data_IF_405272179429
#
_entry.id   IF_405272179429
#
_cell.length_a   1.000
_cell.length_b   1.000
_cell.length_c   1.000
_cell.angle_alpha   90.00
_cell.angle_beta   90.00
_cell.angle_gamma   90.00
#
_symmetry.space_group_name_H-M   'P 1'
#
loop_
_entity.id
_entity.type
_entity.pdbx_description
1 polymer ?
#
# COMPACT_ATOMS: atom_id res chain seq x y z
N UNK A 1 25.99 -17.54 8.02
CA UNK A 1 25.03 -16.91 6.74
C UNK A 1 23.72 -16.70 7.54
N UNK A 2 23.44 -15.84 8.41
CA UNK A 2 22.36 -15.96 8.82
C UNK A 2 21.07 -15.64 7.70
N UNK A 3 20.15 -16.14 7.36
CA UNK A 3 19.00 -16.19 6.80
C UNK A 3 18.15 -15.74 7.65
N UNK A 4 18.13 -13.97 7.26
CA UNK A 4 16.95 -13.51 8.13
C UNK A 4 15.59 -13.92 7.80
N UNK A 5 14.68 -14.29 8.22
CA UNK A 5 13.29 -14.68 7.35
C UNK A 5 12.73 -13.28 6.80
N UNK A 6 12.69 -12.87 5.80
CA UNK A 6 12.00 -12.37 5.44
C UNK A 6 10.44 -12.44 5.35
N UNK A 7 10.40 -11.47 6.05
CA UNK A 7 8.87 -11.39 7.12
C UNK A 7 7.95 -11.73 5.67
N UNK A 8 6.84 -12.63 5.88
CA UNK A 8 6.32 -12.71 4.73
C UNK A 8 5.77 -11.55 4.69
N UNK A 9 4.91 -11.39 3.55
CA UNK A 9 4.35 -9.95 3.39
C UNK A 9 3.31 -10.07 3.90
N UNK A 10 2.44 -9.15 4.92
CA UNK A 10 1.52 -9.12 5.69
C UNK A 10 -0.31 -8.06 4.81
N UNK A 11 -0.64 -9.06 5.07
CA UNK A 11 -2.64 -8.23 4.93
C UNK A 11 -2.12 -6.98 5.92
N UNK A 12 -2.67 -5.46 5.53
CA UNK A 12 -2.79 -4.85 6.69
C UNK A 12 -4.03 -4.07 6.07
N UNK A 13 -4.35 -3.54 6.67
CA UNK A 13 -5.58 -2.36 6.56
C UNK A 13 -5.18 -0.91 6.15
N UNK A 14 -5.94 -0.64 5.41
CA UNK A 14 -6.01 0.61 4.58
C UNK A 14 -5.21 2.12 5.33
N UNK A 15 -6.10 1.80 7.15
CA UNK A 15 -5.95 2.56 8.05
C UNK A 15 -4.88 2.43 8.74
N UNK A 16 -4.09 1.53 8.64
CA UNK A 16 -2.89 1.15 9.65
C UNK A 16 -1.19 1.68 8.44
N UNK A 17 -1.77 1.82 6.93
CA UNK A 17 -0.84 2.32 6.23
C UNK A 17 0.01 3.46 6.10
N UNK A 18 0.88 4.36 5.95
CA UNK A 18 2.09 5.39 6.42
C UNK A 18 2.13 5.81 5.15
N UNK A 19 2.99 6.93 4.96
CA UNK A 19 3.46 7.31 3.71
C UNK A 19 4.97 6.85 3.57
N UNK A 20 5.35 6.36 2.34
CA UNK A 20 6.54 5.60 2.16
C UNK A 20 6.28 3.98 2.07
N UNK A 21 5.09 3.43 2.66
CA UNK A 21 4.74 1.89 2.37
C UNK A 21 4.45 0.99 0.94
N UNK A 22 5.22 0.37 0.76
CA UNK A 22 4.88 -0.53 -0.57
C UNK A 22 4.19 -1.27 -0.39
N UNK A 23 2.76 -1.27 -1.90
CA UNK A 23 1.65 -2.06 -0.96
C UNK A 23 1.46 -2.55 -2.63
N UNK A 24 0.55 -3.82 -2.28
CA UNK A 24 -0.38 -4.65 -3.37
C UNK A 24 -1.41 -4.42 -3.05
N UNK A 25 -2.05 -3.74 -4.18
CA UNK A 25 -4.04 -4.06 -3.89
C UNK A 25 -4.06 -5.39 -4.80
N UNK A 26 -3.96 -6.44 -4.10
CA UNK A 26 -4.44 -7.86 -3.92
C UNK A 26 -5.78 -8.03 -4.23
N UNK A 27 -7.04 -7.39 -3.78
CA UNK A 27 -8.03 -7.55 -4.31
C UNK A 27 -8.57 -6.97 -5.99
N UNK A 28 -7.92 -5.29 -5.60
CA UNK A 28 -7.57 -4.60 -7.25
C UNK A 28 -6.88 -4.88 -8.42
N UNK A 29 -6.26 -6.42 -8.05
CA UNK A 29 -5.74 -7.05 -9.58
C UNK A 29 -4.10 -7.29 -9.78
N UNK A 30 -3.70 -6.99 -8.21
CA UNK A 30 -2.56 -7.05 -7.98
C UNK A 30 -1.48 -5.97 -8.25
N UNK A 31 -1.87 -4.55 -8.37
CA UNK A 31 -1.60 -3.43 -8.77
C UNK A 31 -0.79 -2.84 -7.47
N UNK A 32 0.51 -2.15 -8.09
CA UNK A 32 1.53 -2.07 -7.07
C UNK A 32 1.79 -0.17 -6.94
N UNK A 33 1.45 -0.12 -5.79
CA UNK A 33 1.79 1.17 -5.39
C UNK A 33 2.89 1.77 -3.59
N UNK A 34 3.14 3.00 -3.71
CA UNK A 34 3.75 3.83 -2.80
C UNK A 34 3.10 4.32 -2.18
N UNK A 35 2.49 4.76 -0.70
CA UNK A 35 1.61 5.34 -0.02
C UNK A 35 2.46 6.59 -0.01
N UNK A 36 1.63 7.53 -0.70
CA UNK A 36 2.19 8.93 -0.74
C UNK A 36 1.60 9.67 1.01
N UNK A 37 0.00 8.91 1.00
CA UNK A 37 -0.60 9.96 2.04
C UNK A 37 -2.05 8.93 2.41
N UNK A 38 -1.84 8.73 3.69
CA UNK A 38 -3.19 8.36 4.34
C UNK A 38 -4.06 9.38 4.99
N UNK A 39 -5.66 9.36 4.79
CA UNK A 39 -6.13 10.40 5.37
C UNK A 39 -7.66 9.59 5.80
N UNK A 40 -7.91 9.52 6.79
CA UNK A 40 -8.99 8.56 7.77
C UNK A 40 -9.76 9.74 7.64
N UNK A 41 -11.55 9.93 7.23
CA UNK A 41 -12.31 10.67 7.19
C UNK A 41 -13.33 10.64 8.39
N UNK A 42 -13.22 9.20 8.78
CA UNK A 42 -13.93 9.42 9.85
C UNK A 42 -15.49 8.58 9.79
N UNK A 43 -15.52 8.69 8.55
CA UNK A 43 -16.53 7.74 8.25
C UNK A 43 -17.43 6.61 7.28
N UNK A 44 -15.98 5.42 7.86
CA UNK A 44 -15.38 4.30 7.55
C UNK A 44 -14.99 4.73 6.32
N UNK A 45 -13.93 4.94 5.49
CA UNK A 45 -13.55 5.32 4.54
C UNK A 45 -12.33 6.08 4.49
N UNK A 46 -11.06 5.19 4.22
CA UNK A 46 -9.21 6.35 3.64
C UNK A 46 -9.38 6.29 2.63
N UNK A 47 -8.66 7.45 2.40
CA UNK A 47 -8.78 8.17 1.06
C UNK A 47 -7.20 8.15 1.08
N UNK A 48 -6.42 7.07 -0.03
CA UNK A 48 -5.06 7.19 0.01
C UNK A 48 -4.65 8.56 -1.07
N UNK A 49 -3.66 8.64 -1.35
CA UNK A 49 -3.01 8.83 -2.37
C UNK A 49 -1.58 8.10 -2.67
N UNK A 50 -1.71 7.68 -3.93
CA UNK A 50 -0.78 6.68 -4.33
C UNK A 50 0.59 6.74 -5.45
N UNK A 51 1.63 6.23 -5.87
CA UNK A 51 2.14 6.64 -6.61
C UNK A 51 1.98 5.42 -7.25
N UNK A 52 1.84 5.48 -8.52
CA UNK A 52 1.96 4.11 -9.30
C UNK A 52 3.05 4.41 -10.36
N UNK A 53 3.59 2.87 -10.49
CA UNK A 53 4.82 3.10 -11.67
C UNK A 53 4.59 2.17 -12.99
N UNK A 54 3.30 1.61 -12.80
CA UNK A 54 2.81 1.23 -14.06
C UNK A 54 3.29 1.71 -15.40
N UNK A 55 3.43 0.87 -16.18
CA UNK A 55 4.17 1.30 -17.73
C UNK A 55 5.09 2.05 -18.08
N UNK A 56 6.20 1.74 -17.26
CA UNK A 56 7.06 2.98 -16.97
C UNK A 56 7.04 4.61 -17.00
N UNK A 57 5.44 4.85 -16.45
CA UNK A 57 5.06 6.15 -16.02
C UNK A 57 4.69 5.86 -14.62
N UNK A 58 5.61 7.44 -14.20
CA UNK A 58 5.01 7.65 -12.59
C UNK A 58 3.72 8.17 -12.88
N UNK A 59 2.88 8.07 -11.78
CA UNK A 59 1.40 8.56 -11.74
C UNK A 59 1.22 8.62 -10.17
N UNK A 60 0.84 9.64 -9.77
CA UNK A 60 -0.30 10.40 -8.28
C UNK A 60 -1.70 9.82 -8.51
N UNK A 61 -2.33 9.26 -8.09
CA UNK A 61 -3.59 8.70 -8.30
C UNK A 61 -4.02 8.64 -6.70
N UNK A 62 -5.35 9.77 -6.56
CA UNK A 62 -6.24 9.83 -5.20
C UNK A 62 -7.25 8.64 -5.26
N UNK A 63 -7.44 7.62 -4.34
CA UNK A 63 -8.52 6.33 -4.36
C UNK A 63 -8.75 6.38 -2.94
N UNK A 64 -10.31 6.13 -2.68
CA UNK A 64 -10.82 6.06 -1.19
C UNK A 64 -11.29 4.56 -1.63
N UNK A 65 -11.45 3.92 -0.10
CA UNK A 65 -11.29 2.97 0.15
C UNK A 65 -12.14 2.52 1.64
N UNK A 66 -13.09 1.53 1.51
CA UNK A 66 -13.93 1.69 2.92
C UNK A 66 -12.68 0.94 3.98
N UNK A 67 -12.90 1.76 5.32
CA UNK A 67 -12.46 0.68 6.17
C UNK A 67 -12.19 -0.46 6.58
N UNK A 68 -11.32 -1.04 6.59
CA UNK A 68 -11.30 -2.30 6.71
C UNK A 68 -10.71 -3.32 5.54
N UNK A 69 -10.53 -2.24 4.61
CA UNK A 69 -9.70 -3.08 3.52
C UNK A 69 -8.15 -3.58 3.39
N UNK A 70 -8.22 -4.75 2.75
CA UNK A 70 -6.69 -5.14 2.74
C UNK A 70 -5.96 -4.68 1.84
N UNK A 71 -4.68 -4.41 2.15
CA UNK A 71 -3.52 -4.52 0.76
C UNK A 71 -2.38 -5.17 1.28
N UNK A 72 -1.60 -6.09 0.45
CA UNK A 72 -0.64 -6.45 1.05
C UNK A 72 0.55 -5.49 1.01
N UNK A 73 1.35 -5.29 2.48
CA UNK A 73 2.69 -4.79 3.04
C UNK A 73 3.43 -5.61 1.78
N UNK A 74 4.41 -5.10 1.44
CA UNK A 74 5.90 -5.40 0.87
C UNK A 74 6.72 -5.17 1.65
N UNK A 75 7.67 -6.18 2.32
CA UNK A 75 9.07 -5.76 2.89
C UNK A 75 9.88 -4.62 2.10
N UNK A 76 10.09 -3.46 2.26
CA UNK A 76 10.97 -2.52 1.99
C UNK A 76 12.65 -3.10 1.74
N UNK A 77 12.64 -3.50 0.53
CA UNK A 77 13.90 -4.31 0.16
C UNK A 77 15.24 -2.96 0.17
N UNK A 78 15.92 -2.70 1.12
CA UNK A 78 16.51 -2.02 1.36
C UNK A 78 17.73 -2.62 0.63
N UNK A 79 17.53 -1.71 -0.58
CA UNK A 79 18.83 -2.37 -1.75
C UNK A 79 20.45 -1.33 -0.93
#
# INVERSE_FOLDING_TARGET
>A
METHPAKAPGLVAVEALRSGDPVVDVNGGGQRYTVLEAKDLGEGCVVLELESKAHDELRVIEMTFPAGYQMEVSPRRLL
#
